data_IF_205933334247
#
_entry.id   IF_205933334247
#
_cell.length_a   1.000
_cell.length_b   1.000
_cell.length_c   1.000
_cell.angle_alpha   90.00
_cell.angle_beta   90.00
_cell.angle_gamma   90.00
#
_symmetry.space_group_name_H-M   'P 1'
#
loop_
_entity.id
_entity.type
_entity.pdbx_description
1 polymer ?
#
# COMPACT_ATOMS: atom_id res chain seq x y z
N UNK A 1 13.38 8.45 21.37
CA UNK A 1 12.23 8.51 19.92
C UNK A 1 13.25 9.92 19.17
N UNK A 2 13.50 9.69 18.17
CA UNK A 2 13.97 11.09 17.43
C UNK A 2 12.50 11.70 16.91
N UNK A 3 12.48 12.91 17.46
CA UNK A 3 11.42 13.49 16.69
C UNK A 3 11.79 13.59 15.61
N UNK A 4 11.04 13.06 14.65
CA UNK A 4 10.40 13.29 13.27
C UNK A 4 10.19 14.32 12.69
N UNK A 5 10.38 15.62 11.80
CA UNK A 5 10.34 17.12 11.55
C UNK A 5 8.79 16.76 11.37
N UNK A 6 8.37 17.89 11.49
CA UNK A 6 6.89 18.30 11.14
C UNK A 6 6.49 18.03 10.22
N UNK A 7 6.78 18.65 9.04
CA UNK A 7 7.12 18.47 7.47
C UNK A 7 7.81 17.32 7.11
N UNK A 8 7.86 16.55 7.28
CA UNK A 8 9.00 15.32 7.07
C UNK A 8 7.98 14.22 5.86
N UNK A 9 6.38 14.35 6.11
CA UNK A 9 5.75 13.11 5.41
C UNK A 9 5.53 13.74 3.92
N UNK A 10 5.69 15.49 4.14
CA UNK A 10 5.42 15.89 2.83
C UNK A 10 5.98 16.17 1.85
N UNK A 11 5.83 16.14 0.42
CA UNK A 11 6.91 16.50 -0.27
C UNK A 11 7.19 17.69 -0.91
N UNK A 12 8.50 18.03 -1.20
CA UNK A 12 9.20 19.24 -1.56
C UNK A 12 7.92 20.78 -1.58
N UNK A 13 7.31 20.14 -3.26
CA UNK A 13 6.23 21.08 -3.56
C UNK A 13 5.19 21.57 -2.20
N UNK A 14 4.84 20.44 -1.64
CA UNK A 14 4.15 20.33 -0.91
C UNK A 14 4.48 21.65 0.15
N UNK A 15 5.60 21.15 0.63
CA UNK A 15 6.01 21.89 1.75
C UNK A 15 6.18 23.07 1.60
N UNK A 16 7.02 23.49 0.35
CA UNK A 16 6.94 24.70 -0.17
C UNK A 16 5.45 26.15 0.11
N UNK A 17 5.02 25.05 -0.65
CA UNK A 17 3.12 25.41 -0.38
C UNK A 17 2.83 25.76 0.58
N UNK A 18 3.18 24.59 1.54
CA UNK A 18 2.63 25.06 3.24
C UNK A 18 3.19 25.79 3.27
N UNK A 19 4.50 26.18 3.30
CA UNK A 19 5.49 27.31 3.91
C UNK A 19 4.83 28.49 3.50
N UNK A 20 4.22 28.43 2.21
CA UNK A 20 3.74 29.98 1.80
C UNK A 20 2.56 30.33 2.52
N UNK A 21 1.39 29.37 2.50
CA UNK A 21 0.00 30.01 3.22
C UNK A 21 0.24 30.25 4.67
N UNK A 22 1.01 29.47 5.17
CA UNK A 22 0.86 29.60 6.37
C UNK A 22 1.94 30.97 7.46
N UNK A 23 3.13 30.89 6.71
CA UNK A 23 3.73 32.39 7.11
C UNK A 23 3.85 33.29 6.32
N UNK A 24 4.06 34.46 7.11
CA UNK A 24 3.83 35.48 6.32
C UNK A 24 5.30 35.79 5.53
N UNK A 25 5.27 36.34 4.88
CA UNK A 25 6.55 37.04 4.11
C UNK A 25 7.71 37.83 4.90
N UNK A 26 7.40 38.18 5.86
CA UNK A 26 8.36 38.77 6.77
C UNK A 26 8.87 37.67 7.69
N UNK A 27 8.02 36.90 8.30
CA UNK A 27 8.56 35.73 8.94
C UNK A 27 9.57 34.58 8.26
N UNK A 28 8.98 34.42 6.86
CA UNK A 28 9.57 33.72 5.90
C UNK A 28 11.43 34.31 5.78
N UNK A 29 11.42 35.55 5.09
CA UNK A 29 12.62 36.38 5.45
C UNK A 29 13.69 36.32 6.30
N UNK A 30 12.94 36.40 7.35
CA UNK A 30 13.89 36.47 9.04
C UNK A 30 14.54 35.15 8.69
N UNK A 31 13.65 33.87 8.69
CA UNK A 31 14.17 32.25 8.48
C UNK A 31 15.01 32.58 8.00
N UNK A 32 14.95 32.67 6.48
CA UNK A 32 15.93 32.87 5.48
C UNK A 32 17.51 33.27 5.73
N UNK A 33 17.24 34.64 6.56
CA UNK A 33 18.35 35.65 6.91
C UNK A 33 18.93 35.18 8.15
N UNK A 34 17.81 34.46 9.07
CA UNK A 34 18.93 34.35 10.26
C UNK A 34 19.33 32.89 9.60
N UNK A 35 18.69 31.80 9.00
CA UNK A 35 20.04 30.13 8.97
C UNK A 35 20.76 30.35 7.76
N UNK A 36 20.64 31.36 7.07
CA UNK A 36 21.83 31.65 6.06
C UNK A 36 21.22 30.75 4.27
N UNK A 37 20.38 30.47 4.65
CA UNK A 37 19.63 29.58 3.40
C UNK A 37 19.37 29.82 2.27
N UNK A 38 19.55 31.25 1.69
CA UNK A 38 19.25 32.09 1.01
C UNK A 38 20.88 31.84 -0.29
N UNK A 39 20.98 31.30 -1.31
CA UNK A 39 21.43 31.32 -2.12
C UNK A 39 22.36 32.23 -2.15
N UNK A 40 23.98 31.84 -2.14
CA UNK A 40 25.22 32.90 -2.00
C UNK A 40 25.46 33.97 -3.19
N UNK A 41 25.32 35.02 -2.22
CA UNK A 41 25.28 36.63 -3.28
C UNK A 41 23.84 37.08 -3.42
N UNK A 42 23.10 36.22 -3.00
CA UNK A 42 21.56 36.89 -3.09
C UNK A 42 21.55 37.69 -2.08
N UNK A 43 20.20 38.94 -1.71
CA UNK A 43 19.97 39.60 -1.19
C UNK A 43 18.24 39.42 0.01
N UNK A 44 18.23 39.17 0.53
CA UNK A 44 17.23 38.32 1.02
C UNK A 44 15.99 38.88 0.59
N UNK A 45 16.13 40.04 0.82
CA UNK A 45 15.03 41.31 0.49
C UNK A 45 14.40 41.36 -0.99
N UNK A 46 15.63 40.68 -1.49
CA UNK A 46 15.05 40.53 -3.11
C UNK A 46 14.53 39.70 -3.74
N UNK A 47 14.11 38.20 -2.70
CA UNK A 47 13.79 36.90 -3.23
C UNK A 47 12.17 36.82 -2.64
N UNK A 48 11.68 36.08 -3.66
CA UNK A 48 10.05 36.02 -3.82
C UNK A 48 9.72 35.45 -2.78
N UNK A 49 8.49 35.45 -2.26
CA UNK A 49 8.27 34.72 -1.26
C UNK A 49 8.58 33.01 -1.33
N UNK A 50 7.72 32.89 -3.18
CA UNK A 50 8.29 31.64 -3.15
C UNK A 50 9.66 30.93 -2.99
N UNK A 51 10.66 31.76 -3.55
CA UNK A 51 12.29 31.51 -3.49
C UNK A 51 12.52 31.54 -1.91
N UNK A 52 11.88 32.58 -1.19
CA UNK A 52 12.42 32.36 0.03
C UNK A 52 11.65 31.16 1.00
N UNK A 53 10.52 30.56 0.49
CA UNK A 53 10.06 29.09 1.13
C UNK A 53 11.30 28.11 0.00
N UNK A 54 11.20 28.08 -0.57
CA UNK A 54 11.80 26.84 -1.28
C UNK A 54 13.50 26.80 -0.99
N UNK A 55 14.37 28.11 -0.38
CA UNK A 55 15.51 27.94 0.47
C UNK A 55 15.64 27.62 1.48
N UNK A 56 14.38 27.37 2.03
CA UNK A 56 14.12 26.97 3.48
C UNK A 56 13.99 25.49 3.04
N UNK A 57 13.62 24.98 2.20
CA UNK A 57 12.76 23.56 1.65
C UNK A 57 14.19 22.66 1.42
N UNK A 58 15.25 23.44 0.59
CA UNK A 58 16.39 22.77 0.80
C UNK A 58 17.44 22.14 1.45
N UNK A 59 17.51 23.00 2.66
CA UNK A 59 18.05 22.75 3.61
C UNK A 59 16.77 21.83 4.82
N UNK A 60 15.38 21.62 4.21
CA UNK A 60 14.72 21.18 5.60
C UNK A 60 15.08 19.64 5.75
N UNK A 61 15.11 18.82 4.87
CA UNK A 61 15.79 17.24 5.22
C UNK A 61 16.74 17.07 5.83
N UNK A 62 18.11 17.85 5.22
CA UNK A 62 19.27 17.63 5.35
C UNK A 62 19.99 18.37 6.63
N UNK A 63 19.41 19.65 6.96
CA UNK A 63 19.72 20.01 7.84
C UNK A 63 18.64 19.97 9.00
N UNK A 64 19.10 19.36 10.44
CA UNK A 64 18.33 19.54 11.66
C UNK A 64 18.09 20.86 11.98
N UNK A 65 19.07 21.55 12.27
CA UNK A 65 18.72 23.12 12.61
C UNK A 65 17.87 23.49 11.92
N UNK A 66 17.56 23.78 10.34
CA UNK A 66 16.94 24.46 9.60
C UNK A 66 16.05 23.91 9.97
N UNK A 67 15.62 22.78 10.11
CA UNK A 67 13.94 21.76 10.06
C UNK A 67 13.61 22.05 11.83
N UNK A 68 14.39 22.22 13.01
CA UNK A 68 13.90 22.66 14.14
C UNK A 68 13.67 24.12 13.79
N UNK A 69 14.10 24.96 13.09
CA UNK A 69 13.88 26.24 13.39
C UNK A 69 12.50 27.06 12.32
N UNK A 70 12.40 26.02 11.17
CA UNK A 70 11.04 25.82 10.94
C UNK A 70 9.71 25.38 11.48
N UNK A 71 10.04 24.03 12.23
CA UNK A 71 8.79 23.92 13.13
C UNK A 71 8.83 24.56 14.07
N UNK A 72 9.25 24.89 14.86
CA UNK A 72 9.27 26.33 15.63
C UNK A 72 8.41 27.43 15.84
N UNK A 73 8.97 27.71 14.13
CA UNK A 73 8.39 29.08 13.70
C UNK A 73 6.82 29.08 13.55
N UNK A 74 6.83 27.48 12.96
CA UNK A 74 5.02 27.04 12.54
C UNK A 74 4.33 27.00 13.62
N UNK A 75 5.01 26.51 14.79
CA UNK A 75 3.97 26.35 15.90
C UNK A 75 3.91 27.34 16.61
N UNK A 76 4.93 28.62 16.44
CA UNK A 76 5.05 29.55 17.46
C UNK A 76 3.32 30.56 16.53
N UNK A 77 3.42 30.73 15.14
CA UNK A 77 2.75 31.48 14.19
C UNK A 77 1.28 30.84 14.13
N UNK A 78 1.58 29.79 13.69
CA UNK A 78 0.13 29.06 13.68
C UNK A 78 -1.02 28.66 14.99
N UNK A 79 0.03 28.33 16.22
CA UNK A 79 -0.51 28.27 17.63
C UNK A 79 -0.78 26.98 17.30
N UNK A 80 -1.55 26.17 18.41
CA UNK A 80 -2.35 25.12 18.65
C UNK A 80 -3.49 24.60 18.11
N UNK A 81 -4.10 23.94 17.38
CA UNK A 81 -4.52 23.59 16.59
C UNK A 81 -5.87 22.75 17.16
N UNK A 82 -6.86 23.49 17.33
CA UNK A 82 -8.31 23.45 18.21
C UNK A 82 -8.53 22.01 17.48
N UNK A 83 -8.55 21.66 16.77
CA UNK A 83 -8.54 19.84 16.37
C UNK A 83 -7.64 19.19 16.85
N UNK A 84 -6.44 19.34 17.68
CA UNK A 84 -5.75 18.54 17.99
C UNK A 84 -6.10 17.21 18.91
N UNK A 85 -7.24 17.64 19.66
CA UNK A 85 -8.01 16.77 20.49
C UNK A 85 -8.65 15.58 19.76
N UNK A 86 -9.17 15.95 18.52
CA UNK A 86 -9.68 15.26 17.69
C UNK A 86 -9.04 13.67 17.04
N UNK A 87 -8.07 14.92 16.68
CA UNK A 87 -6.96 13.81 15.41
C UNK A 87 -6.10 13.09 16.39
N UNK A 88 -5.79 13.32 17.80
CA UNK A 88 -5.39 12.52 18.55
C UNK A 88 -6.02 11.11 19.13
N UNK A 89 -7.54 10.86 19.10
CA UNK A 89 -8.21 10.17 19.41
C UNK A 89 -8.31 9.26 18.13
N UNK A 90 -8.47 8.18 18.81
CA UNK A 90 -8.48 6.78 17.89
C UNK A 90 -9.80 7.01 16.64
N UNK A 91 -8.96 6.60 15.56
CA UNK A 91 -9.48 7.18 13.99
C UNK A 91 -10.23 8.39 14.14
N UNK A 92 -10.10 9.34 14.48
CA UNK A 92 -10.39 10.99 15.04
C UNK A 92 -9.85 11.55 13.86
N UNK A 93 -8.64 11.61 13.47
CA UNK A 93 -7.48 12.21 12.38
C UNK A 93 -8.30 11.64 10.87
N UNK A 94 -8.62 10.33 10.77
CA UNK A 94 -9.61 9.59 9.62
C UNK A 94 -10.60 10.68 9.35
N UNK A 95 -11.69 10.39 10.54
CA UNK A 95 -12.94 10.95 10.57
C UNK A 95 -12.61 12.64 10.37
N UNK A 96 -12.06 13.01 10.57
CA UNK A 96 -11.28 14.85 10.08
C UNK A 96 -11.30 14.69 8.85
N UNK A 97 -10.47 13.89 8.07
CA UNK A 97 -9.93 14.37 6.96
C UNK A 97 -10.32 13.25 6.11
N UNK A 98 -11.98 12.59 6.20
CA UNK A 98 -13.34 12.52 5.92
C UNK A 98 -14.37 13.45 5.29
N UNK A 99 -14.36 14.11 6.65
CA UNK A 99 -15.07 15.46 6.29
C UNK A 99 -14.76 16.28 6.01
N UNK A 100 -13.37 16.37 5.94
CA UNK A 100 -12.83 17.80 4.66
C UNK A 100 -12.78 18.02 3.48
N UNK A 101 -12.71 16.48 3.21
CA UNK A 101 -11.84 15.80 1.65
C UNK A 101 -13.21 15.26 1.09
N UNK A 102 -13.78 14.27 1.69
CA UNK A 102 -14.71 13.51 1.36
C UNK A 102 -16.36 13.98 0.85
N UNK A 103 -16.24 14.86 2.01
CA UNK A 103 -17.93 15.52 2.28
C UNK A 103 -18.21 16.58 1.06
N UNK A 104 -19.17 16.80 0.62
CA UNK A 104 -19.74 17.76 -0.12
C UNK A 104 -20.30 18.50 0.36
N UNK A 105 -20.71 18.91 1.91
CA UNK A 105 -21.24 19.64 2.58
C UNK A 105 -20.52 19.25 4.05
N UNK A 106 -18.96 20.32 4.31
CA UNK A 106 -19.17 19.25 5.75
C UNK A 106 -19.51 19.73 6.95
N UNK A 107 -20.08 21.13 7.24
CA UNK A 107 -20.93 21.68 8.48
C UNK A 107 -21.95 20.61 8.14
N UNK A 108 -23.08 20.38 6.75
CA UNK A 108 -24.43 19.53 7.36
C UNK A 108 -24.20 18.16 7.43
N UNK A 109 -22.91 17.74 7.31
CA UNK A 109 -22.82 16.07 7.11
C UNK A 109 -22.19 16.01 8.82
N UNK A 110 -21.64 17.23 9.66
CA UNK A 110 -20.88 17.07 10.81
C UNK A 110 -22.47 17.60 12.06
N UNK A 111 -23.20 18.14 11.03
CA UNK A 111 -24.16 18.65 12.07
C UNK A 111 -25.10 17.66 11.95
N UNK A 112 -25.68 16.30 11.34
CA UNK A 112 -26.28 15.60 10.62
C UNK A 112 -25.89 14.11 11.89
N UNK A 113 -24.44 13.88 11.86
CA UNK A 113 -23.64 13.17 13.00
C UNK A 113 -23.84 13.77 14.54
N UNK A 114 -23.91 15.05 14.55
CA UNK A 114 -23.89 15.55 15.75
C UNK A 114 -25.38 14.93 16.26
N UNK A 115 -26.59 15.43 15.43
CA UNK A 115 -28.35 14.92 15.51
C UNK A 115 -28.32 13.23 16.03
N UNK A 116 -27.28 12.66 15.42
CA UNK A 116 -27.86 10.84 15.89
C UNK A 116 -26.60 10.85 16.53
N UNK A 117 -26.04 11.56 17.55
CA UNK A 117 -25.29 11.23 18.37
C UNK A 117 -25.72 11.21 20.01
N UNK A 118 -25.11 10.28 20.85
CA UNK A 118 -25.79 10.04 22.13
C UNK A 118 -24.97 11.24 23.14
N UNK A 119 -24.11 11.56 22.81
CA UNK A 119 -23.01 12.69 23.47
C UNK A 119 -24.13 13.48 23.84
N UNK A 120 -24.03 14.01 24.92
CA UNK A 120 -24.52 15.55 26.18
C UNK A 120 -23.87 16.41 25.72
N UNK A 121 -24.81 17.35 24.82
CA UNK A 121 -24.62 18.63 24.27
C UNK A 121 -24.20 18.71 22.69
N UNK A 122 -24.29 17.52 21.94
CA UNK A 122 -24.47 16.92 20.65
C UNK A 122 -25.41 18.09 20.21
N UNK A 123 -26.51 18.21 20.59
CA UNK A 123 -27.81 18.86 20.11
C UNK A 123 -27.37 20.00 20.45
N UNK A 124 -26.93 20.97 20.81
CA UNK A 124 -26.40 21.93 21.08
C UNK A 124 -25.51 22.54 19.76
N UNK A 125 -24.77 21.73 19.76
CA UNK A 125 -23.78 21.79 18.85
C UNK A 125 -24.49 21.86 17.25
N UNK A 126 -25.23 21.16 16.97
CA UNK A 126 -25.69 20.87 16.15
C UNK A 126 -26.52 21.73 15.40
N UNK A 127 -27.20 22.61 16.68
CA UNK A 127 -28.15 23.42 16.71
C UNK A 127 -27.09 24.75 15.84
N UNK A 128 -26.28 25.02 16.77
CA UNK A 128 -25.28 26.33 16.52
C UNK A 128 -24.72 25.91 14.95
N UNK A 129 -24.26 24.85 14.53
CA UNK A 129 -24.40 24.76 13.18
C UNK A 129 -25.09 24.69 12.02
N UNK A 130 -26.57 24.19 12.47
CA UNK A 130 -27.36 24.37 11.50
C UNK A 130 -28.13 26.11 11.24
N UNK A 131 -27.51 26.82 12.34
CA UNK A 131 -27.90 28.26 12.66
C UNK A 131 -26.66 28.82 11.29
N UNK A 132 -25.35 28.53 11.59
CA UNK A 132 -24.83 28.77 10.63
C UNK A 132 -24.65 28.35 9.19
N UNK A 133 -25.28 27.36 9.05
CA UNK A 133 -25.87 27.22 7.53
C UNK A 133 -26.85 27.70 6.79
N UNK A 134 -27.72 28.34 7.99
CA UNK A 134 -29.02 29.02 7.45
C UNK A 134 -28.32 30.23 6.92
N UNK A 135 -27.48 30.71 7.68
CA UNK A 135 -26.87 32.41 7.84
C UNK A 135 -25.83 32.56 6.43
N UNK A 136 -24.99 31.50 6.21
CA UNK A 136 -24.30 31.63 4.55
C UNK A 136 -25.31 30.91 3.33
N UNK A 137 -26.66 30.23 3.61
CA UNK A 137 -27.43 30.44 2.69
C UNK A 137 -28.25 31.43 2.19
N UNK A 138 -28.89 32.03 3.33
CA UNK A 138 -29.74 33.73 3.81
C UNK A 138 -28.29 34.65 2.66
N UNK A 139 -27.39 34.72 3.74
CA UNK A 139 -26.14 35.42 2.67
C UNK A 139 -25.87 35.02 1.06
N UNK A 140 -25.55 34.00 1.07
CA UNK A 140 -25.81 33.66 -0.45
C UNK A 140 -27.04 33.99 -1.31
N UNK A 141 -28.35 34.00 -0.91
CA UNK A 141 -29.67 34.08 -1.35
C UNK A 141 -29.65 35.82 -1.41
N UNK A 142 -28.68 37.01 -0.38
CA UNK A 142 -28.78 37.72 -0.92
C UNK A 142 -27.82 38.66 -1.38
N UNK A 143 -26.62 37.93 -1.96
CA UNK A 143 -25.87 38.15 -2.64
C UNK A 143 -26.18 37.57 -4.23
N UNK A 144 -27.07 36.74 -4.08
CA UNK A 144 -27.54 36.14 -5.69
C UNK A 144 -28.76 37.52 -6.10
N UNK A 145 -29.38 37.95 -5.24
CA UNK A 145 -30.53 38.99 -5.22
C UNK A 145 -30.19 40.30 -5.35
N UNK A 146 -28.87 40.58 -5.27
CA UNK A 146 -28.12 42.42 -5.75
C UNK A 146 -28.28 42.72 -6.71
N UNK A 147 -28.99 43.83 -7.39
CA UNK A 147 -28.83 44.06 -8.99
C UNK A 147 -27.51 44.66 -8.76
N UNK A 148 -26.89 44.72 -9.43
CA UNK A 148 -25.72 45.12 -10.67
C UNK A 148 -25.99 46.75 -10.37
N UNK A 149 -25.76 47.60 -9.23
CA UNK A 149 -25.77 49.58 -9.54
C UNK A 149 -24.13 49.76 -9.38
N UNK A 150 -23.90 50.58 -10.55
CA UNK A 150 -22.89 51.10 -10.71
C UNK A 150 -22.58 51.85 -11.84
N UNK A 151 -23.21 53.07 -12.33
CA UNK A 151 -22.55 54.35 -12.82
C UNK A 151 -22.66 55.22 -11.98
N UNK A 152 -21.79 56.09 -12.35
CA UNK A 152 -21.89 57.77 -11.77
C UNK A 152 -21.96 58.30 -12.22
N UNK A 153 -23.50 59.74 -12.39
CA UNK A 153 -23.26 60.48 -13.27
C UNK A 153 -22.86 61.54 -12.91
N UNK A 154 -22.12 62.39 -12.94
CA UNK A 154 -21.48 64.08 -12.54
C UNK A 154 -22.98 65.06 -13.23
N UNK A 155 -22.90 66.09 -12.18
CA UNK A 155 -24.36 67.05 -12.19
C UNK A 155 -23.42 68.28 -13.45
N UNK A 156 -24.50 68.81 -14.31
CA UNK A 156 -24.29 70.57 -14.85
C UNK A 156 -24.79 71.67 -14.17
N UNK A 157 -24.30 72.34 -14.13
CA UNK A 157 -24.71 74.36 -13.23
C UNK A 157 -25.09 74.70 -14.78
N UNK A 158 -25.95 75.37 -14.38
CA UNK A 158 -26.63 76.48 -14.38
C UNK A 158 -27.31 76.90 -15.98
N UNK A 159 -28.08 78.15 -15.98
CA UNK A 159 -28.94 78.76 -17.67
C UNK A 159 -28.88 79.96 -17.42
N UNK A 160 -29.40 80.41 -18.79
CA UNK A 160 -29.86 81.20 -19.21
C UNK A 160 -31.58 80.88 -20.05
N UNK A 161 -31.88 82.35 -20.63
CA UNK A 161 -33.26 82.94 -20.12
C UNK A 161 -34.64 82.62 -21.54
N UNK A 162 -35.80 82.71 -21.05
CA UNK A 162 -37.00 82.10 -21.22
C UNK A 162 -37.41 82.99 -22.67
N UNK A 163 -38.13 82.06 -23.47
CA UNK A 163 -39.18 82.65 -24.36
C UNK A 163 -39.28 82.06 -26.17
N UNK A 164 -37.68 81.65 -26.24
CA UNK A 164 -37.66 80.15 -26.85
C UNK A 164 -37.28 79.20 -26.44
N UNK A 165 -37.40 78.97 -25.52
CA UNK A 165 -37.57 78.12 -24.42
C UNK A 165 -38.29 76.69 -24.35
N UNK A 166 -39.88 76.97 -24.74
CA UNK A 166 -40.89 76.11 -24.49
C UNK A 166 -41.11 75.62 -25.39
N UNK A 167 -41.04 75.61 -26.84
CA UNK A 167 -41.14 75.01 -28.25
C UNK A 167 -39.25 74.02 -28.06
N UNK A 168 -38.17 74.10 -28.05
CA UNK A 168 -36.54 74.02 -27.72
C UNK A 168 -36.79 72.74 -26.58
N UNK A 169 -37.52 72.94 -25.21
CA UNK A 169 -37.15 72.31 -24.28
C UNK A 169 -38.85 71.09 -24.57
N UNK A 170 -39.58 71.85 -25.26
CA UNK A 170 -40.38 70.50 -25.97
C UNK A 170 -39.88 69.46 -26.71
N UNK A 171 -39.06 70.00 -28.01
CA UNK A 171 -38.12 69.10 -28.51
C UNK A 171 -37.40 68.57 -28.01
N UNK A 172 -36.72 69.46 -27.13
CA UNK A 172 -35.70 68.70 -26.15
C UNK A 172 -35.88 67.03 -25.23
N UNK A 173 -37.11 67.49 -24.84
CA UNK A 173 -38.14 66.60 -24.06
C UNK A 173 -38.97 65.49 -24.56
N UNK A 174 -39.16 65.83 -26.00
CA UNK A 174 -39.82 64.34 -26.96
C UNK A 174 -37.96 63.85 -27.39
N UNK A 175 -36.72 64.06 -27.73
CA UNK A 175 -35.85 63.93 -28.08
C UNK A 175 -35.28 62.86 -26.77
N UNK A 176 -35.79 63.08 -25.49
CA UNK A 176 -34.93 62.59 -24.50
C UNK A 176 -35.93 61.59 -23.84
N UNK A 177 -37.41 61.74 -24.15
CA UNK A 177 -38.57 60.61 -24.29
C UNK A 177 -37.87 59.39 -25.31
N UNK A 178 -37.56 59.89 -26.50
CA UNK A 178 -36.69 59.13 -27.65
C UNK A 178 -35.85 58.02 -27.24
N UNK A 179 -34.47 59.05 -26.92
CA UNK A 179 -33.29 58.16 -26.00
C UNK A 179 -34.24 57.68 -24.99
N UNK A 180 -34.82 57.51 -24.30
CA UNK A 180 -35.14 56.84 -23.36
C UNK A 180 -35.59 55.41 -23.80
N UNK A 181 -36.36 56.02 -24.70
CA UNK A 181 -37.42 54.44 -25.30
C UNK A 181 -36.55 53.48 -26.03
N UNK A 182 -35.79 54.23 -26.52
CA UNK A 182 -34.84 53.74 -26.98
C UNK A 182 -33.36 52.43 -26.55
N UNK A 183 -33.04 53.43 -25.28
CA UNK A 183 -32.29 52.86 -24.38
C UNK A 183 -33.42 51.78 -23.49
N UNK A 184 -34.54 51.82 -22.99
CA UNK A 184 -35.63 51.07 -22.66
C UNK A 184 -35.63 49.15 -24.00
N UNK A 185 -35.72 49.80 -25.02
CA UNK A 185 -35.67 48.82 -26.02
C UNK A 185 -34.27 48.18 -26.01
N UNK A 186 -33.20 48.57 -25.92
CA UNK A 186 -32.09 47.91 -26.27
C UNK A 186 -31.89 47.28 -24.76
N UNK A 187 -31.77 47.58 -23.76
CA UNK A 187 -32.36 47.07 -22.19
C UNK A 187 -33.18 45.67 -22.73
N UNK A 188 -34.32 45.58 -23.19
CA UNK A 188 -35.06 44.61 -23.49
C UNK A 188 -34.73 43.31 -24.13
N UNK A 189 -33.74 44.48 -25.38
CA UNK A 189 -32.79 43.22 -26.38
C UNK A 189 -31.63 42.23 -25.17
N UNK A 190 -31.51 42.99 -24.58
CA UNK A 190 -29.94 42.37 -24.23
C UNK A 190 -30.60 41.38 -23.06
N UNK A 191 -31.94 41.96 -22.46
CA UNK A 191 -32.73 40.90 -21.20
C UNK A 191 -33.01 39.21 -21.99
N UNK A 192 -33.66 39.69 -23.42
CA UNK A 192 -33.82 38.88 -23.76
C UNK A 192 -32.53 38.06 -24.65
N UNK A 193 -31.52 37.94 -24.82
CA UNK A 193 -30.10 37.85 -24.99
C UNK A 193 -30.00 36.75 -23.97
N UNK A 194 -29.96 37.50 -22.48
CA UNK A 194 -29.80 37.12 -21.33
C UNK A 194 -30.23 35.58 -21.24
N UNK A 195 -31.54 35.51 -21.65
CA UNK A 195 -32.32 34.73 -20.81
C UNK A 195 -32.65 33.56 -22.07
N UNK A 196 -31.88 33.70 -23.45
CA UNK A 196 -31.74 32.60 -24.58
C UNK A 196 -30.57 31.86 -23.90
N UNK A 197 -29.56 32.69 -23.55
CA UNK A 197 -28.38 32.25 -22.81
C UNK A 197 -28.53 31.68 -21.48
N UNK A 198 -28.99 31.72 -20.93
CA UNK A 198 -29.79 31.02 -19.34
C UNK A 198 -30.31 29.78 -20.00
N UNK A 199 -31.25 30.14 -20.90
CA UNK A 199 -31.97 28.88 -21.40
C UNK A 199 -31.16 27.64 -21.95
N UNK A 200 -30.62 27.65 -22.51
CA UNK A 200 -29.30 27.22 -23.36
C UNK A 200 -28.53 26.75 -21.93
N UNK A 201 -27.66 27.35 -21.02
CA UNK A 201 -27.26 26.83 -19.95
C UNK A 201 -27.84 25.82 -19.19
N UNK A 202 -29.29 25.95 -18.95
CA UNK A 202 -29.94 25.60 -17.99
C UNK A 202 -30.12 23.75 -18.57
N UNK A 203 -30.00 24.04 -20.25
CA UNK A 203 -30.35 22.71 -21.10
C UNK A 203 -29.58 22.25 -21.55
N UNK A 204 -28.24 22.84 -20.97
CA UNK A 204 -27.08 21.67 -21.13
C UNK A 204 -26.91 20.96 -19.63
N UNK A 205 -26.98 21.53 -18.37
CA UNK A 205 -26.72 21.31 -16.96
C UNK A 205 -27.94 20.40 -16.82
N UNK A 206 -28.79 20.05 -17.26
CA UNK A 206 -29.76 18.85 -17.41
C UNK A 206 -29.35 18.41 -18.55
N UNK A 207 -28.10 18.10 -19.60
CA UNK A 207 -28.37 17.04 -20.23
C UNK A 207 -26.80 16.56 -19.73
N UNK A 208 -25.93 17.33 -18.64
CA UNK A 208 -25.08 16.77 -18.14
C UNK A 208 -24.93 16.50 -16.60
N UNK A 209 -26.20 16.36 -15.95
CA UNK A 209 -26.91 15.71 -15.15
C UNK A 209 -27.80 14.49 -15.57
N UNK A 210 -28.20 14.39 -16.41
CA UNK A 210 -28.56 13.52 -16.91
C UNK A 210 -27.35 11.80 -17.29
N UNK A 211 -26.45 12.44 -18.19
CA UNK A 211 -25.30 11.65 -18.30
C UNK A 211 -24.58 11.38 -17.09
N UNK A 212 -24.52 12.30 -15.81
CA UNK A 212 -24.22 11.44 -14.73
C UNK A 212 -25.03 10.50 -13.88
N UNK A 213 -26.38 10.86 -14.44
CA UNK A 213 -26.68 9.87 -13.34
C UNK A 213 -26.84 8.37 -14.36
N UNK A 214 -26.58 8.68 -15.52
CA UNK A 214 -26.38 6.86 -16.12
C UNK A 214 -25.18 6.70 -15.95
N UNK A 215 -24.18 7.16 -15.55
CA UNK A 215 -23.31 7.09 -15.38
C UNK A 215 -22.98 6.28 -13.77
N UNK A 216 -23.31 6.96 -13.22
CA UNK A 216 -23.83 6.66 -11.59
C UNK A 216 -24.62 5.16 -11.97
N UNK A 217 -25.59 5.03 -12.60
CA UNK A 217 -26.71 3.81 -12.22
C UNK A 217 -25.41 2.81 -13.04
N UNK A 218 -24.88 2.73 -14.57
CA UNK A 218 -23.36 2.22 -15.07
C UNK A 218 -22.60 1.30 -14.16
N UNK A 219 -21.94 2.72 -13.19
CA UNK A 219 -21.07 2.32 -11.77
C UNK A 219 -21.65 1.37 -11.03
N UNK A 220 -22.70 1.82 -10.36
CA UNK A 220 -23.31 0.86 -9.89
C UNK A 220 -23.77 -0.95 -10.25
N UNK A 221 -24.50 -0.72 -11.02
CA UNK A 221 -24.35 -2.05 -12.01
C UNK A 221 -22.93 -2.97 -11.15
N UNK A 222 -21.85 -2.23 -11.98
CA UNK A 222 -20.64 -2.55 -12.19
C UNK A 222 -20.13 -3.20 -11.21
N UNK A 223 -20.42 -2.21 -9.71
CA UNK A 223 -20.01 -2.36 -8.11
C UNK A 223 -20.99 -3.63 -7.93
N UNK A 224 -22.11 -3.67 -8.34
CA UNK A 224 -23.00 -4.89 -7.74
C UNK A 224 -22.10 -6.04 -8.61
N UNK A 225 -21.89 -5.97 -9.83
CA UNK A 225 -21.46 -7.55 -10.32
C UNK A 225 -19.88 -7.84 -9.61
N UNK A 226 -19.48 -6.73 -9.58
CA UNK A 226 -18.16 -7.07 -8.83
C UNK A 226 -18.50 -7.70 -7.70
N UNK A 227 -18.70 -6.80 -6.60
CA UNK A 227 -19.38 -8.07 -5.43
C UNK A 227 -19.83 -9.38 -5.41
N UNK A 228 -20.50 -9.52 -6.59
CA UNK A 228 -21.05 -11.36 -6.75
C UNK A 228 -19.97 -11.62 -7.15
N UNK A 229 -19.27 -11.44 -7.94
CA UNK A 229 -18.03 -12.01 -8.28
C UNK A 229 -16.89 -12.08 -7.32
N UNK A 230 -16.31 -10.93 -6.39
CA UNK A 230 -15.61 -11.28 -4.99
C UNK A 230 -16.61 -12.55 -3.81
N UNK A 231 -17.98 -12.17 -3.91
CA UNK A 231 -18.40 -13.45 -3.19
C UNK A 231 -18.29 -14.91 -3.58
N UNK A 232 -18.66 -15.21 -5.01
CA UNK A 232 -18.49 -16.20 -5.39
C UNK A 232 -17.18 -16.59 -5.54
N UNK A 233 -15.85 -16.09 -5.15
CA UNK A 233 -14.44 -16.13 -5.40
C UNK A 233 -14.46 -16.85 -3.76
N UNK A 234 -14.81 -16.06 -3.11
CA UNK A 234 -14.59 -16.22 -1.43
C UNK A 234 -15.56 -17.49 -1.24
N UNK A 235 -16.32 -17.60 -1.63
CA UNK A 235 -17.25 -19.00 -1.30
C UNK A 235 -16.23 -20.06 -1.73
N UNK A 236 -15.94 -19.87 -2.51
CA UNK A 236 -15.00 -21.18 -3.79
C UNK A 236 -13.71 -21.38 -3.09
N UNK A 237 -13.67 -20.35 -2.22
CA UNK A 237 -11.73 -20.74 -1.60
C UNK A 237 -12.70 -20.79 0.01
N UNK A 238 -13.25 -20.41 0.31
CA UNK A 238 -13.79 -21.25 1.72
C UNK A 238 -14.29 -22.91 1.27
N UNK A 239 -14.96 -23.21 0.31
CA UNK A 239 -15.35 -24.70 0.08
C UNK A 239 -13.96 -25.15 -0.40
N UNK A 240 -13.20 -24.71 -1.03
CA UNK A 240 -11.93 -25.09 -1.26
C UNK A 240 -11.00 -25.53 -0.20
N UNK A 241 -10.84 -24.73 1.20
CA UNK A 241 -10.29 -24.76 2.10
C UNK A 241 -11.02 -25.52 2.96
N UNK A 242 -11.93 -25.73 3.00
CA UNK A 242 -12.88 -27.23 4.13
C UNK A 242 -13.03 -27.79 3.31
N UNK A 243 -12.69 -28.38 2.18
CA UNK A 243 -12.56 -29.75 1.52
C UNK A 243 -11.06 -30.01 1.72
N UNK A 244 -10.11 -29.37 1.87
CA UNK A 244 -8.26 -29.52 1.61
C UNK A 244 -8.20 -29.94 3.57
N UNK A 245 -9.03 -29.16 4.27
CA UNK A 245 -8.99 -29.31 5.58
C UNK A 245 -9.68 -30.84 6.24
N UNK A 246 -10.72 -31.65 5.35
CA UNK A 246 -11.54 -32.60 5.85
C UNK A 246 -10.58 -33.54 4.91
N UNK A 247 -9.98 -33.30 3.87
CA UNK A 247 -8.79 -34.44 3.25
C UNK A 247 -7.73 -34.78 4.51
N UNK A 248 -7.03 -33.81 4.62
CA UNK A 248 -5.69 -33.44 5.32
C UNK A 248 -6.41 -34.60 6.63
N UNK A 249 -7.67 -34.05 7.24
CA UNK A 249 -7.69 -34.24 8.46
C UNK A 249 -8.21 -36.21 8.36
N UNK A 250 -8.54 -36.47 7.09
CA UNK A 250 -8.91 -38.18 6.97
C UNK A 250 -7.69 -38.57 6.55
N UNK A 251 -6.70 -38.01 6.61
CA UNK A 251 -5.47 -38.73 5.93
C UNK A 251 -4.46 -38.78 7.34
N UNK A 252 -4.76 -37.57 8.02
CA UNK A 252 -4.09 -37.43 9.21
C UNK A 252 -4.10 -38.77 10.38
N UNK A 253 -6.05 -39.01 10.57
CA UNK A 253 -6.11 -39.88 10.81
C UNK A 253 -6.05 -41.63 10.44
N UNK A 254 -5.87 -41.52 9.36
CA UNK A 254 -5.39 -42.86 8.59
C UNK A 254 -3.62 -43.25 8.70
N UNK A 255 -3.46 -42.34 8.57
CA UNK A 255 -1.54 -42.23 9.33
C UNK A 255 -1.59 -42.72 10.45
N UNK A 256 -1.94 -42.33 11.70
CA UNK A 256 -2.12 -42.69 12.87
C UNK A 256 -2.61 -44.26 13.24
N UNK A 257 -3.44 -44.02 12.68
CA UNK A 257 -4.14 -45.64 12.43
C UNK A 257 -3.11 -47.01 11.82
N UNK A 258 -2.44 -46.40 10.64
CA UNK A 258 -1.00 -47.03 10.17
C UNK A 258 -0.15 -47.49 11.58
N UNK A 259 0.18 -46.19 11.93
CA UNK A 259 1.32 -46.21 13.26
C UNK A 259 1.07 -46.56 14.39
N UNK A 260 -0.41 -46.90 14.53
CA UNK A 260 -0.58 -47.83 15.77
C UNK A 260 -0.52 -49.50 15.45
N UNK A 261 -0.75 -49.45 14.31
CA UNK A 261 -1.00 -50.83 14.11
C UNK A 261 0.57 -51.84 14.34
N UNK A 262 1.48 -50.73 13.19
CA UNK A 262 3.12 -51.02 13.21
C UNK A 262 3.47 -51.31 14.55
N UNK A 263 3.07 -49.95 15.20
CA UNK A 263 3.78 -50.12 17.20
C UNK A 263 3.36 -51.81 17.31
N UNK A 264 1.86 -51.98 16.93
CA UNK A 264 1.36 -53.54 17.98
C UNK A 264 2.15 -54.51 17.20
N UNK A 265 2.79 -54.32 15.92
CA UNK A 265 3.40 -55.74 15.36
C UNK A 265 4.57 -55.81 15.45
N UNK A 266 5.43 -54.01 15.70
CA UNK A 266 6.78 -53.90 16.55
C UNK A 266 6.82 -54.85 17.57
N UNK A 267 5.60 -54.80 18.68
CA UNK A 267 5.07 -55.38 19.91
C UNK A 267 5.60 -56.99 19.91
N UNK A 268 4.32 -57.32 18.96
CA UNK A 268 4.62 -58.97 18.87
C UNK A 268 5.82 -59.23 18.18
N UNK A 269 6.74 -58.84 17.20
CA UNK A 269 7.63 -59.10 16.81
C UNK A 269 9.10 -59.22 18.15
N UNK A 270 8.80 -58.13 18.80
CA UNK A 270 9.87 -58.37 20.31
C UNK A 270 9.40 -59.79 21.17
N UNK A 271 8.01 -59.43 21.33
CA UNK A 271 7.49 -60.66 22.14
C UNK A 271 8.45 -62.13 21.61
N UNK A 272 7.95 -62.28 19.68
CA UNK A 272 8.52 -63.67 19.60
C UNK A 272 9.91 -63.17 19.29
N UNK A 273 10.15 -62.57 19.29
CA UNK A 273 11.85 -62.46 19.17
C UNK A 273 12.60 -63.10 20.83
N UNK A 274 11.55 -62.53 22.40
CA UNK A 274 12.33 -62.99 23.47
C UNK A 274 11.32 -64.23 23.95
N UNK A 275 10.61 -64.73 23.15
CA UNK A 275 10.36 -66.14 22.95
C UNK A 275 11.65 -67.27 22.42
N UNK A 276 11.99 -66.54 21.68
CA UNK A 276 13.01 -67.32 20.16
C UNK A 276 14.53 -67.14 21.10
N UNK A 277 14.52 -66.12 21.84
CA UNK A 277 15.76 -65.83 22.76
C UNK A 277 15.95 -66.83 23.86
N UNK A 278 14.62 -66.73 24.77
CA UNK A 278 14.43 -68.04 25.62
C UNK A 278 14.34 -69.52 25.33
N UNK A 279 13.87 -69.83 23.84
CA UNK A 279 14.20 -71.35 23.50
C UNK A 279 15.62 -71.84 23.09
N UNK A 280 15.96 -70.44 22.64
CA UNK A 280 17.62 -70.53 22.26
C UNK A 280 18.86 -70.98 23.14
N UNK A 281 18.75 -69.88 24.55
CA UNK A 281 19.14 -70.15 25.81
C UNK A 281 18.75 -71.18 26.39
N UNK A 282 17.34 -71.46 26.55
CA UNK A 282 17.40 -73.23 27.07
C UNK A 282 17.90 -74.27 26.04
N UNK A 283 18.24 -74.50 24.24
CA UNK A 283 18.52 -75.13 23.55
C UNK A 283 19.99 -75.44 23.97
N UNK A 284 20.47 -74.04 24.34
CA UNK A 284 22.54 -73.70 24.37
C UNK A 284 22.75 -74.35 26.09
N UNK A 285 22.01 -74.31 26.74
CA UNK A 285 21.97 -74.83 28.16
C UNK A 285 22.25 -76.82 27.82
N UNK A 286 20.91 -76.93 27.04
CA UNK A 286 20.87 -78.61 26.55
C UNK A 286 22.21 -79.13 25.62
N UNK A 287 22.59 -77.98 24.69
CA UNK A 287 23.88 -78.41 23.93
C UNK A 287 25.21 -78.20 24.96
N UNK A 288 25.50 -77.32 26.01
CA UNK A 288 26.40 -77.65 27.23
C UNK A 288 26.07 -78.31 27.64
N UNK A 289 25.63 -79.22 27.66
CA UNK A 289 25.25 -80.52 28.58
C UNK A 289 25.94 -81.66 27.72
N UNK A 290 26.01 -81.29 26.27
CA UNK A 290 26.65 -82.52 25.41
C UNK A 290 27.50 -81.97 24.37
N UNK A 291 28.64 -83.04 24.10
CA UNK A 291 29.70 -82.62 23.71
C UNK A 291 30.04 -82.08 21.95
N UNK A 292 30.38 -80.80 21.59
CA UNK A 292 30.22 -80.19 20.45
C UNK A 292 30.72 -80.46 19.58
N UNK A 293 30.15 -80.52 18.36
CA UNK A 293 30.99 -80.80 16.49
C UNK A 293 29.96 -78.86 16.00
N UNK A 294 31.19 -78.19 15.77
CA UNK A 294 31.67 -77.18 14.49
C UNK A 294 30.41 -76.35 14.69
N UNK A 295 30.19 -75.21 14.44
CA UNK A 295 29.99 -73.96 13.75
C UNK A 295 30.49 -73.17 12.58
N UNK A 296 29.03 -73.49 11.64
CA UNK A 296 29.03 -73.54 10.09
C UNK A 296 29.08 -71.48 9.79
N UNK A 297 29.71 -70.61 9.27
CA UNK A 297 29.53 -69.00 8.89
C UNK A 297 28.25 -68.99 8.31
N UNK A 298 27.94 -67.75 8.41
CA UNK A 298 26.82 -66.41 7.69
C UNK A 298 27.26 -65.58 6.89
N UNK A 299 27.05 -65.69 5.74
CA UNK A 299 27.36 -64.31 5.49
C UNK A 299 26.85 -62.99 5.47
N UNK A 300 27.43 -61.57 5.14
CA UNK A 300 26.93 -60.57 5.38
C UNK A 300 25.75 -59.87 4.75
N UNK A 301 25.08 -58.98 5.39
CA UNK A 301 23.51 -58.90 4.30
C UNK A 301 24.27 -57.27 3.83
N UNK A 302 23.87 -57.37 2.44
CA UNK A 302 23.71 -56.26 1.83
C UNK A 302 22.31 -55.90 2.12
N UNK A 303 22.20 -54.70 2.44
CA UNK A 303 20.71 -53.80 2.57
C UNK A 303 21.08 -52.15 2.32
N UNK A 304 20.53 -51.57 1.74
CA UNK A 304 20.53 -50.66 1.18
C UNK A 304 20.52 -49.36 2.06
N UNK A 305 21.50 -48.92 3.02
CA UNK A 305 21.80 -48.24 3.94
C UNK A 305 21.92 -46.76 3.77
N UNK A 306 20.14 -46.07 4.02
CA UNK A 306 20.46 -44.75 4.05
C UNK A 306 21.73 -44.18 4.86
N UNK A 307 22.08 -43.28 4.17
CA UNK A 307 23.77 -42.64 4.17
C UNK A 307 23.62 -41.38 4.93
N UNK A 308 24.37 -40.88 5.89
CA UNK A 308 24.30 -39.01 6.21
C UNK A 308 25.05 -38.66 5.42
N UNK A 309 24.51 -37.41 4.76
CA UNK A 309 25.25 -36.75 3.39
C UNK A 309 26.14 -35.69 4.13
N UNK A 310 27.21 -35.48 3.96
CA UNK A 310 28.53 -34.48 4.40
C UNK A 310 28.18 -33.31 3.80
N UNK A 311 27.97 -31.98 4.34
CA UNK A 311 27.53 -30.73 4.09
C UNK A 311 28.87 -29.99 3.77
N UNK A 312 29.25 -29.66 2.58
CA UNK A 312 30.65 -28.53 3.14
C UNK A 312 29.97 -27.19 3.29
N UNK A 313 31.06 -26.48 4.00
CA UNK A 313 30.75 -24.78 4.65
C UNK A 313 30.42 -23.90 3.20
N UNK A 314 31.14 -24.87 1.58
CA UNK A 314 31.17 -23.74 0.60
C UNK A 314 29.25 -24.03 0.20
N UNK A 315 28.77 -25.18 0.58
CA UNK A 315 27.28 -25.65 0.18
C UNK A 315 26.74 -24.50 1.17
N UNK A 316 26.95 -24.40 2.33
CA UNK A 316 26.38 -23.44 3.43
C UNK A 316 26.58 -22.05 2.73
N UNK A 317 27.64 -21.55 2.16
CA UNK A 317 27.57 -20.27 1.72
C UNK A 317 26.92 -20.10 0.29
N UNK A 318 26.87 -21.29 -0.52
CA UNK A 318 26.22 -21.20 -1.67
C UNK A 318 24.60 -21.06 -1.64
N UNK A 319 23.92 -22.11 -0.35
CA UNK A 319 22.73 -21.63 -0.21
C UNK A 319 22.12 -20.47 0.37
N UNK A 320 22.88 -19.83 1.03
CA UNK A 320 22.37 -18.50 1.52
C UNK A 320 21.79 -17.46 -0.08
N UNK A 321 22.52 -17.33 -0.59
CA UNK A 321 22.18 -16.21 -2.08
C UNK A 321 20.80 -17.03 -2.86
N UNK A 322 20.02 -18.23 -2.45
CA UNK A 322 19.31 -18.91 -2.90
C UNK A 322 17.75 -18.94 -1.97
N UNK A 323 16.40 -18.53 -2.67
CA UNK A 323 15.58 -18.38 -2.32
C UNK A 323 15.18 -19.93 -1.41
N UNK A 324 13.77 -19.46 -0.49
CA UNK A 324 13.03 -20.72 0.83
C UNK A 324 13.06 -22.02 -0.34
N UNK A 325 12.24 -21.82 -1.67
CA UNK A 325 11.77 -23.15 -2.27
C UNK A 325 12.85 -23.65 -2.79
N UNK A 326 13.80 -22.91 -3.43
CA UNK A 326 14.53 -23.48 -4.15
C UNK A 326 15.95 -24.38 -3.17
N UNK A 327 16.03 -24.20 -2.09
CA UNK A 327 16.92 -24.45 -0.77
C UNK A 327 16.03 -25.84 -0.44
N UNK A 328 14.46 -25.57 -0.25
CA UNK A 328 13.99 -27.23 -0.03
C UNK A 328 14.19 -28.02 -0.88
N UNK A 329 14.30 -27.82 -2.36
CA UNK A 329 13.85 -28.85 -3.69
C UNK A 329 15.17 -29.22 -3.35
N UNK A 330 16.55 -28.18 -3.54
CA UNK A 330 17.86 -28.79 -3.18
C UNK A 330 18.09 -30.07 -2.15
N UNK A 331 17.23 -29.66 -0.36
CA UNK A 331 17.18 -30.97 0.25
C UNK A 331 16.48 -31.66 -0.12
N UNK A 332 15.27 -31.48 -0.66
CA UNK A 332 14.56 -32.79 -1.16
C UNK A 332 15.38 -33.59 -1.99
N UNK A 333 16.32 -33.29 -2.80
CA UNK A 333 17.01 -34.22 -3.63
C UNK A 333 18.17 -34.35 -3.35
N UNK A 334 18.74 -34.28 -2.04
CA UNK A 334 20.10 -34.62 -1.21
C UNK A 334 19.36 -35.77 -0.39
N UNK A 335 18.11 -35.52 0.12
CA UNK A 335 17.40 -36.91 1.08
C UNK A 335 17.38 -38.27 0.03
N UNK A 336 17.35 -37.99 -1.34
CA UNK A 336 17.24 -39.14 -2.22
C UNK A 336 18.43 -39.27 -2.63
N UNK A 337 19.63 -38.55 -2.51
CA UNK A 337 20.75 -39.18 -2.68
C UNK A 337 21.78 -39.70 -1.81
N UNK A 338 21.12 -39.49 -0.58
CA UNK A 338 21.01 -40.51 0.35
C UNK A 338 21.11 -41.84 0.30
N UNK A 339 19.83 -41.92 -0.18
CA UNK A 339 19.64 -43.23 -0.15
C UNK A 339 20.29 -43.97 -1.11
N UNK A 340 20.36 -43.65 -1.92
CA UNK A 340 21.02 -43.75 -3.16
C UNK A 340 21.63 -42.64 -3.77
N UNK A 341 23.19 -42.70 -3.44
CA UNK A 341 24.05 -41.53 -4.86
C UNK A 341 23.69 -41.90 -6.13
N UNK A 342 23.10 -43.14 -7.15
CA UNK A 342 22.86 -43.51 -8.24
C UNK A 342 21.08 -42.62 -8.48
N UNK A 343 20.09 -42.58 -7.55
CA UNK A 343 19.06 -42.44 -7.30
C UNK A 343 18.77 -42.24 -8.75
N UNK A 344 17.76 -43.46 -9.52
CA UNK A 344 17.29 -43.09 -10.69
C UNK A 344 16.49 -41.89 -11.04
N UNK A 345 15.46 -41.39 -10.32
CA UNK A 345 14.62 -40.04 -10.50
C UNK A 345 15.81 -39.15 -10.48
N UNK A 346 16.65 -38.67 -10.02
CA UNK A 346 17.73 -37.77 -9.85
C UNK A 346 18.40 -37.40 -11.37
N UNK A 347 18.69 -37.83 -12.25
CA UNK A 347 19.09 -38.32 -13.78
C UNK A 347 20.63 -37.55 -13.24
N UNK A 348 21.68 -38.14 -12.48
CA UNK A 348 23.19 -37.30 -11.55
C UNK A 348 23.26 -37.25 -13.47
N UNK A 349 24.52 -36.60 -13.70
CA UNK A 349 25.60 -36.47 -15.02
C UNK A 349 26.67 -36.07 -14.91
N UNK A 350 27.78 -36.76 -14.98
CA UNK A 350 28.96 -36.83 -14.50
C UNK A 350 29.99 -35.35 -14.98
N UNK A 351 30.45 -34.44 -14.12
CA UNK A 351 30.85 -33.47 -14.58
C UNK A 351 31.80 -33.48 -15.64
N UNK A 352 32.09 -33.32 -16.59
CA UNK A 352 33.34 -33.20 -17.58
C UNK A 352 34.15 -32.33 -17.10
N UNK A 353 35.68 -33.22 -16.68
CA UNK A 353 36.77 -32.43 -16.15
C UNK A 353 36.79 -32.46 -14.76
N UNK A 354 35.77 -33.10 -13.90
CA UNK A 354 36.30 -33.16 -12.58
C UNK A 354 36.00 -34.58 -12.28
N UNK A 355 37.00 -35.56 -12.30
CA UNK A 355 36.55 -37.23 -12.00
C UNK A 355 35.38 -37.11 -10.43
N UNK A 356 34.79 -38.16 -10.52
CA UNK A 356 34.04 -38.23 -9.28
C UNK A 356 32.92 -37.19 -9.00
N UNK A 357 32.75 -36.61 -9.74
CA UNK A 357 31.80 -35.21 -9.49
C UNK A 357 30.34 -35.47 -10.37
N UNK A 358 29.41 -35.10 -10.01
CA UNK A 358 28.11 -35.34 -10.01
C UNK A 358 27.12 -34.47 -10.21
N UNK A 359 26.71 -33.66 -10.97
CA UNK A 359 25.32 -32.45 -11.03
C UNK A 359 24.39 -33.32 -11.46
N UNK A 360 23.10 -32.49 -10.67
CA UNK A 360 21.79 -32.95 -10.64
C UNK A 360 21.01 -31.48 -11.15
N UNK A 361 20.23 -31.68 -11.55
CA UNK A 361 18.88 -30.71 -11.83
C UNK A 361 17.77 -30.38 -10.31
N UNK A 362 18.00 -29.10 -9.69
CA UNK A 362 17.30 -28.49 -8.78
C UNK A 362 16.24 -27.90 -9.06
N UNK A 363 16.21 -27.23 -10.11
CA UNK A 363 15.42 -26.34 -11.25
C UNK A 363 15.75 -26.13 -12.07
N UNK A 364 14.96 -24.60 -13.10
CA UNK A 364 15.34 -24.62 -14.44
C UNK A 364 16.74 -24.33 -14.43
N UNK A 365 17.51 -23.27 -14.01
CA UNK A 365 18.75 -22.91 -14.22
C UNK A 365 19.33 -23.21 -12.67
N UNK A 366 19.26 -23.74 -12.02
CA UNK A 366 19.77 -24.26 -10.67
C UNK A 366 20.72 -26.05 -10.54
N UNK A 367 21.51 -25.98 -10.41
CA UNK A 367 21.76 -27.21 -10.17
C UNK A 367 22.93 -27.15 -8.70
N UNK A 368 23.01 -28.63 -8.34
CA UNK A 368 23.56 -29.68 -7.11
C UNK A 368 24.70 -29.99 -7.83
N UNK A 369 25.84 -29.65 -6.97
CA UNK A 369 27.30 -30.69 -7.50
C UNK A 369 27.36 -30.96 -5.99
N UNK A 370 27.60 -32.37 -6.31
CA UNK A 370 28.20 -33.61 -5.24
C UNK A 370 28.91 -34.33 -5.43
N UNK A 371 29.86 -35.08 -4.46
CA UNK A 371 30.77 -36.11 -4.63
C UNK A 371 30.66 -37.99 -4.03
N UNK A 372 30.52 -38.74 -5.05
CA UNK A 372 30.31 -39.71 -4.04
C UNK A 372 31.42 -40.09 -3.21
N UNK A 373 31.53 -41.01 -1.88
CA UNK A 373 32.51 -41.55 -1.12
C UNK A 373 32.05 -42.69 -0.57
N UNK A 374 33.30 -43.23 -0.06
CA UNK A 374 33.36 -44.40 0.25
C UNK A 374 32.19 -44.93 1.35
N UNK A 375 31.47 -46.18 1.43
CA UNK A 375 30.47 -46.58 1.76
C UNK A 375 29.35 -45.94 1.66
N UNK A 376 29.28 -45.58 0.07
CA UNK A 376 28.06 -44.99 -0.35
C UNK A 376 27.20 -43.74 0.14
N UNK A 377 28.32 -43.06 1.04
CA UNK A 377 28.09 -41.82 1.55
C UNK A 377 28.14 -40.60 0.11
N UNK A 378 27.36 -39.49 0.66
CA UNK A 378 27.48 -38.26 -0.23
C UNK A 378 27.83 -36.87 0.05
N UNK A 379 28.84 -36.49 0.08
CA UNK A 379 29.41 -35.57 -0.16
C UNK A 379 28.77 -34.11 -1.06
N UNK A 380 28.19 -33.16 -0.39
CA UNK A 380 27.42 -32.79 -1.02
C UNK A 380 27.81 -30.92 -0.86
N UNK A 381 28.74 -30.39 -2.27
CA UNK A 381 29.55 -29.46 -2.36
C UNK A 381 28.91 -28.19 -2.67
N UNK A 382 28.11 -27.52 -3.52
CA UNK A 382 27.51 -26.48 -4.42
C UNK A 382 26.37 -26.15 -4.65
N UNK A 383 25.21 -24.96 -4.54
CA UNK A 383 24.71 -24.85 -5.22
C UNK A 383 24.60 -23.86 -6.21
N UNK A 384 24.16 -24.36 -7.41
CA UNK A 384 25.26 -23.05 -8.20
C UNK A 384 24.51 -22.85 -9.30
N UNK A 385 24.14 -21.89 -10.13
CA UNK A 385 23.26 -21.37 -11.26
C UNK A 385 24.27 -22.23 -12.72
N UNK A 386 23.20 -22.68 -13.48
CA UNK A 386 23.48 -22.97 -14.74
C UNK A 386 24.54 -22.28 -15.45
N UNK A 387 24.87 -21.54 -15.27
CA UNK A 387 25.71 -20.79 -16.14
C UNK A 387 27.31 -20.57 -15.54
N UNK A 388 27.20 -20.46 -14.29
CA UNK A 388 28.29 -20.60 -13.53
C UNK A 388 28.91 -21.94 -13.38
N UNK A 389 28.33 -23.07 -13.93
CA UNK A 389 29.00 -24.35 -13.90
C UNK A 389 30.48 -24.30 -14.50
N UNK A 390 30.61 -23.52 -15.47
CA UNK A 390 31.58 -23.79 -16.30
C UNK A 390 32.63 -22.69 -15.76
N UNK A 391 32.39 -21.65 -14.92
CA UNK A 391 33.65 -21.11 -14.07
C UNK A 391 33.73 -21.94 -12.57
N UNK A 392 32.91 -22.78 -12.06
CA UNK A 392 33.05 -23.46 -11.26
C UNK A 392 34.10 -24.62 -11.76
N UNK A 393 33.68 -25.27 -12.72
CA UNK A 393 34.62 -26.53 -13.18
C UNK A 393 36.37 -26.01 -13.21
N UNK A 394 36.23 -24.66 -13.92
CA UNK A 394 37.63 -24.18 -13.93
C UNK A 394 38.46 -23.89 -12.20
N UNK A 395 37.52 -23.31 -11.37
CA UNK A 395 38.31 -23.35 -9.95
C UNK A 395 38.12 -24.38 -9.05
N UNK A 396 37.56 -25.38 -9.62
CA UNK A 396 37.84 -26.35 -8.90
C UNK A 396 38.91 -27.55 -9.13
N UNK A 397 39.54 -27.54 -10.69
CA UNK A 397 40.29 -27.78 -10.96
C UNK A 397 41.93 -27.31 -10.54
N UNK A 398 41.87 -25.74 -10.31
CA UNK A 398 42.87 -25.21 -9.44
C UNK A 398 43.02 -25.40 -8.41
N UNK A 399 42.05 -25.85 -7.64
CA UNK A 399 42.46 -26.43 -6.10
C UNK A 399 43.00 -28.24 -6.76
#
# INVERSE_FOLDING_TARGET
MARVALLSPLTPDERSTFLVVTLSEKSLAKLVGRLGTAPPGTRVDRLGTWDLAWSLVDYYENDPEVAAAVDRTLRKDIGASPLAAAVASEGGGRAVADLVLESRDPARDLAWALLGSAVEGAGELASALVKTIIAEFDEADAHAREPEEGQPAEPPADSPPPETKLASDAAKQAARAQRARDRTLKRLGGLKERLVELERSVASARRDLRQSEEERTRLETEGDRLREEREGLRARLQSGTAGEVTRLGEELEATKRRARALDAELEEAREAEAMLAARLRAAEAERTARPAESAEERPASSGAGWSLPLFTDEFYESIRRWDRKIVRNAFEKIYRLAEDWRHPSLRAIPLEGLPDHYRIRVATDVRLIYRPLDGGRVEILSLIDREDLQRYIRQAKSR
#
